data_IF_503456318619
#
_entry.id   IF_503456318619
#
_cell.length_a   1.000
_cell.length_b   1.000
_cell.length_c   1.000
_cell.angle_alpha   90.00
_cell.angle_beta   90.00
_cell.angle_gamma   90.00
#
_symmetry.space_group_name_H-M   'P 1'
#
loop_
_entity.id
_entity.type
_entity.pdbx_description
1 polymer ?
#
# COMPACT_ATOMS: atom_id res chain seq x y z
N UNK A 1 -11.05 -29.57 14.60
CA UNK A 1 -9.70 -28.89 14.43
C UNK A 1 -8.87 -30.08 13.97
N UNK A 2 -8.04 -30.18 12.61
CA UNK A 2 -7.55 -31.79 11.73
C UNK A 2 -6.01 -31.22 12.53
N UNK A 3 -5.55 -32.06 13.61
CA UNK A 3 -3.78 -31.75 14.02
C UNK A 3 -3.17 -32.56 12.79
N UNK A 4 -3.09 -31.97 11.78
CA UNK A 4 -1.55 -32.79 10.99
C UNK A 4 -0.68 -33.36 12.26
N UNK A 5 -0.41 -34.32 11.63
CA UNK A 5 1.16 -34.95 12.44
C UNK A 5 2.39 -33.82 12.15
N UNK A 6 3.37 -33.72 13.23
CA UNK A 6 4.17 -33.02 12.55
C UNK A 6 5.18 -32.99 11.78
N UNK A 7 5.30 -34.40 11.35
CA UNK A 7 5.87 -35.32 10.39
C UNK A 7 4.87 -34.45 8.72
N UNK A 8 3.82 -34.65 8.77
CA UNK A 8 3.43 -33.99 7.47
C UNK A 8 3.46 -32.90 7.21
N UNK A 9 3.47 -31.58 8.17
CA UNK A 9 3.45 -30.14 8.60
C UNK A 9 4.52 -29.96 7.80
N UNK A 10 5.83 -30.79 8.37
CA UNK A 10 7.15 -30.74 7.35
C UNK A 10 7.36 -30.86 6.12
N UNK A 11 7.04 -32.21 5.98
CA UNK A 11 6.49 -32.22 4.78
C UNK A 11 5.77 -31.33 3.52
N UNK A 12 5.04 -30.95 4.07
CA UNK A 12 4.43 -29.82 3.32
C UNK A 12 5.29 -28.43 3.56
N UNK A 13 5.98 -28.44 4.60
CA UNK A 13 6.70 -27.13 4.79
C UNK A 13 7.80 -27.34 3.76
N UNK A 14 8.73 -28.61 3.55
CA UNK A 14 9.32 -28.71 2.70
C UNK A 14 8.86 -28.96 0.47
N UNK A 15 7.57 -29.58 0.76
CA UNK A 15 6.93 -29.08 -0.45
C UNK A 15 6.89 -27.65 -1.06
N UNK A 16 6.53 -27.30 -0.17
CA UNK A 16 6.02 -25.66 -0.48
C UNK A 16 7.86 -24.53 -0.63
N UNK A 17 8.62 -24.86 0.06
CA UNK A 17 9.60 -24.62 -0.23
C UNK A 17 10.61 -24.89 -1.65
N UNK A 18 9.88 -25.84 -2.01
CA UNK A 18 10.62 -26.20 -3.67
C UNK A 18 9.73 -25.57 -4.72
N UNK A 19 8.42 -25.68 -4.24
CA UNK A 19 7.88 -24.66 -5.07
C UNK A 19 8.09 -22.73 -4.91
N UNK A 20 8.46 -22.60 -4.31
CA UNK A 20 9.03 -20.81 -4.10
C UNK A 20 10.39 -21.07 -4.71
N UNK A 21 10.68 -21.83 -4.60
CA UNK A 21 12.46 -22.01 -5.19
C UNK A 21 12.44 -22.41 -6.69
N UNK A 22 11.44 -23.09 -7.45
CA UNK A 22 11.24 -22.92 -8.54
C UNK A 22 10.38 -21.40 -9.47
N UNK A 23 9.65 -21.12 -8.62
CA UNK A 23 9.44 -20.11 -8.76
C UNK A 23 9.81 -18.63 -9.30
N UNK A 24 10.97 -18.88 -8.00
CA UNK A 24 12.20 -17.87 -8.02
C UNK A 24 13.09 -17.94 -9.16
N UNK A 25 13.00 -19.48 -9.31
CA UNK A 25 14.37 -19.62 -10.66
C UNK A 25 13.63 -19.67 -12.44
N UNK A 26 12.26 -19.31 -12.35
CA UNK A 26 11.61 -19.45 -13.53
C UNK A 26 10.81 -17.91 -13.97
N UNK A 27 11.21 -17.36 -12.89
CA UNK A 27 10.52 -15.40 -12.95
C UNK A 27 10.93 -14.52 -13.81
N UNK A 28 10.85 -14.08 -14.48
CA UNK A 28 11.00 -13.72 -15.85
C UNK A 28 12.13 -11.59 -15.28
N UNK A 29 11.95 -11.46 -13.99
CA UNK A 29 12.14 -10.57 -12.75
C UNK A 29 12.47 -10.50 -11.75
N UNK A 30 13.56 -10.43 -11.07
CA UNK A 30 13.72 -10.38 -9.70
C UNK A 30 13.26 -9.76 -9.01
N UNK A 31 12.21 -8.92 -8.80
CA UNK A 31 11.07 -8.51 -8.07
C UNK A 31 9.55 -8.86 -8.70
N UNK A 32 9.82 -9.85 -9.38
CA UNK A 32 8.53 -10.45 -10.20
C UNK A 32 7.21 -10.59 -8.72
N UNK A 33 5.92 -10.78 -8.58
CA UNK A 33 4.94 -10.90 -7.82
C UNK A 33 4.80 -12.39 -7.98
N UNK A 34 4.81 -12.53 -5.98
CA UNK A 34 4.40 -14.19 -5.49
C UNK A 34 2.72 -14.24 -6.22
N UNK A 35 2.81 -15.46 -7.34
CA UNK A 35 1.62 -15.96 -7.24
C UNK A 35 0.39 -16.54 -5.88
N UNK A 36 -0.45 -15.79 -5.94
CA UNK A 36 -1.35 -15.95 -5.00
C UNK A 36 -1.66 -17.75 -4.90
N UNK A 37 -1.27 -18.69 -5.61
CA UNK A 37 -1.34 -20.09 -4.76
C UNK A 37 -0.66 -20.08 -3.65
N UNK A 38 1.05 -19.74 -4.44
CA UNK A 38 1.71 -19.77 -3.38
C UNK A 38 1.62 -18.82 -1.76
N UNK A 39 1.23 -17.83 -2.15
CA UNK A 39 0.48 -16.95 -0.68
C UNK A 39 -0.31 -17.71 0.08
N UNK A 40 -1.39 -18.68 -0.63
CA UNK A 40 -2.20 -19.17 0.32
C UNK A 40 -1.84 -20.74 0.93
N UNK A 41 -0.62 -21.51 0.51
CA UNK A 41 0.15 -22.23 0.80
C UNK A 41 0.80 -21.62 2.15
N UNK A 42 1.72 -20.56 2.08
CA UNK A 42 2.35 -20.00 3.19
C UNK A 42 1.54 -19.89 4.17
N UNK A 43 0.26 -19.01 3.93
CA UNK A 43 -0.81 -18.88 4.67
C UNK A 43 -1.26 -20.34 5.65
N UNK A 44 -1.43 -20.97 5.03
CA UNK A 44 -1.61 -22.29 5.51
C UNK A 44 -0.87 -22.76 6.63
N UNK A 45 0.20 -22.44 6.22
CA UNK A 45 1.43 -23.35 7.27
C UNK A 45 1.33 -22.88 8.20
N UNK A 46 1.13 -21.06 8.46
CA UNK A 46 1.05 -20.47 9.85
C UNK A 46 0.09 -20.75 10.54
N UNK A 47 -0.89 -21.82 10.36
CA UNK A 47 -2.16 -22.06 11.35
C UNK A 47 -1.39 -23.10 11.83
N UNK A 48 -0.31 -24.18 11.55
CA UNK A 48 0.25 -24.75 12.32
C UNK A 48 1.80 -24.70 12.59
N UNK A 49 2.68 -23.85 12.02
CA UNK A 49 3.93 -23.23 12.57
C UNK A 49 4.24 -22.06 12.90
N UNK A 50 5.10 -21.36 13.49
CA UNK A 50 5.63 -20.14 13.62
C UNK A 50 5.38 -19.56 12.48
N UNK A 51 4.94 -17.71 12.37
CA UNK A 51 5.12 -17.29 11.52
C UNK A 51 6.26 -16.90 10.94
N UNK A 52 7.04 -16.97 11.75
CA UNK A 52 8.64 -16.23 11.72
C UNK A 52 9.47 -17.60 11.04
N UNK A 53 9.50 -18.81 11.45
CA UNK A 53 9.52 -19.78 11.22
C UNK A 53 9.16 -20.48 9.45
N UNK A 54 8.31 -20.18 9.09
CA UNK A 54 7.51 -19.87 8.14
C UNK A 54 8.10 -18.65 6.81
N UNK A 55 8.48 -17.64 7.34
CA UNK A 55 8.76 -16.68 6.78
C UNK A 55 10.13 -17.12 6.65
N UNK A 56 11.24 -17.14 7.31
CA UNK A 56 12.93 -17.83 6.95
C UNK A 56 12.69 -18.69 6.52
N UNK A 57 11.63 -19.61 6.46
CA UNK A 57 12.33 -21.50 5.63
C UNK A 57 11.89 -20.60 3.90
N UNK A 58 10.93 -20.27 3.93
CA UNK A 58 10.10 -19.63 2.14
C UNK A 58 11.13 -18.42 2.19
N UNK A 59 11.95 -17.81 2.58
CA UNK A 59 12.92 -16.60 2.43
C UNK A 59 11.73 -15.50 1.99
N UNK A 60 10.94 -15.21 2.88
CA UNK A 60 10.13 -14.28 2.88
C UNK A 60 10.03 -13.30 4.20
N UNK A 61 9.99 -11.93 3.68
CA UNK A 61 9.87 -11.02 4.88
C UNK A 61 8.60 -11.28 6.16
N UNK A 62 8.95 -11.35 7.50
CA UNK A 62 7.70 -11.81 8.18
C UNK A 62 6.51 -10.44 8.56
N UNK A 63 7.15 -9.96 8.44
CA UNK A 63 6.04 -8.36 8.23
C UNK A 63 4.90 -8.79 7.20
N UNK A 64 5.32 -9.11 5.32
CA UNK A 64 4.73 -8.97 4.73
C UNK A 64 3.36 -10.38 4.81
N UNK A 65 4.28 -11.14 4.57
CA UNK A 65 3.35 -12.78 5.53
C UNK A 65 2.37 -12.30 6.64
N UNK A 66 2.61 -11.56 7.72
CA UNK A 66 1.64 -11.28 8.57
C UNK A 66 0.71 -10.38 7.80
N UNK A 67 0.84 -9.32 7.49
CA UNK A 67 0.02 -8.81 6.51
C UNK A 67 -0.89 -9.31 5.35
N UNK A 68 -0.23 -10.49 4.91
CA UNK A 68 -0.92 -11.27 3.88
C UNK A 68 -1.82 -12.54 4.45
N UNK A 69 -1.69 -12.87 5.56
CA UNK A 69 -2.52 -13.84 6.64
C UNK A 69 -3.54 -13.37 6.75
N UNK A 70 -3.30 -11.60 7.71
CA UNK A 70 -4.44 -10.81 8.30
C UNK A 70 -5.47 -10.41 7.36
N UNK A 71 -5.24 -10.17 5.92
CA UNK A 71 -5.98 -9.59 4.65
C UNK A 71 -6.80 -10.82 4.23
N UNK A 72 -6.27 -12.27 4.63
CA UNK A 72 -6.72 -13.49 3.81
C UNK A 72 -7.34 -14.00 4.79
N UNK A 73 -7.74 -13.83 5.92
CA UNK A 73 -8.31 -13.99 7.51
C UNK A 73 -10.16 -13.42 7.18
N UNK A 74 -10.87 -14.04 7.04
CA UNK A 74 -12.10 -13.48 6.98
C UNK A 74 -12.80 -12.91 8.04
N UNK A 75 -12.51 -11.81 8.24
CA UNK A 75 -13.01 -11.36 9.92
C UNK A 75 -14.58 -11.10 9.57
N UNK A 76 -15.36 -11.90 10.33
CA UNK A 76 -16.46 -12.07 11.18
C UNK A 76 -17.35 -10.51 10.96
N UNK A 77 -17.54 -9.98 10.07
CA UNK A 77 -18.50 -8.83 10.34
C UNK A 77 -17.29 -7.45 9.41
N UNK A 78 -16.30 -7.67 8.52
CA UNK A 78 -15.97 -6.94 7.91
C UNK A 78 -16.66 -7.31 6.35
N UNK A 79 -16.52 -5.92 5.47
CA UNK A 79 -16.33 -6.35 4.05
C UNK A 79 -16.38 -7.22 3.17
N UNK A 80 -16.54 -7.77 2.54
CA UNK A 80 -16.14 -8.84 1.52
C UNK A 80 -15.03 -7.33 0.59
N UNK A 81 -14.07 -8.57 0.57
CA UNK A 81 -12.61 -7.67 -0.26
C UNK A 81 -13.47 -6.41 -1.30
N UNK A 82 -12.34 -5.58 -1.25
CA UNK A 82 -12.93 -4.26 -2.47
C UNK A 82 -13.12 -5.27 -3.61
N UNK A 83 -13.84 -5.21 -4.07
CA UNK A 83 -14.53 -5.40 -5.48
C UNK A 83 -12.93 -4.83 -6.18
N UNK A 84 -12.70 -5.61 -7.26
CA UNK A 84 -11.52 -4.60 -8.79
C UNK A 84 -12.07 -3.21 -8.55
N UNK A 85 -11.37 -2.41 -8.60
CA UNK A 85 -11.35 -0.63 -8.46
C UNK A 85 -12.23 -0.41 -9.20
N UNK A 86 -13.64 -0.09 -9.00
CA UNK A 86 -14.41 0.28 -10.40
C UNK A 86 -14.08 1.42 -10.78
N UNK A 87 -14.12 1.66 -12.33
CA UNK A 87 -14.00 2.53 -12.94
C UNK A 87 -15.32 3.68 -12.38
N UNK A 88 -14.82 5.17 -12.08
CA UNK A 88 -15.82 5.77 -11.51
C UNK A 88 -15.40 7.32 -12.77
N UNK A 89 -16.36 7.18 -13.84
CA UNK A 89 -15.82 8.37 -14.56
C UNK A 89 -16.93 9.52 -13.39
N UNK A 90 -15.75 10.55 -13.24
CA UNK A 90 -15.98 11.58 -12.55
C UNK A 90 -16.21 12.62 -14.05
N UNK A 91 -17.01 13.22 -14.08
CA UNK A 91 -17.57 14.37 -14.85
C UNK A 91 -16.64 15.16 -14.80
N UNK A 92 -15.68 15.97 -16.13
CA UNK A 92 -14.52 17.03 -16.17
C UNK A 92 -15.01 18.64 -15.16
N UNK A 93 -16.15 18.57 -14.77
CA UNK A 93 -16.71 19.65 -14.04
C UNK A 93 -16.27 19.74 -12.50
N UNK A 94 -15.54 18.27 -12.17
CA UNK A 94 -15.50 18.29 -11.06
C UNK A 94 -13.71 19.02 -10.86
N UNK A 95 -12.87 19.08 -11.91
CA UNK A 95 -11.79 19.44 -12.39
C UNK A 95 -11.81 21.01 -12.20
N UNK A 96 -11.39 21.84 -11.21
CA UNK A 96 -11.39 22.79 -10.77
C UNK A 96 -10.40 23.60 -11.63
N UNK A 97 -10.37 24.28 -12.89
CA UNK A 97 -9.43 24.24 -14.03
C UNK A 97 -8.62 25.37 -13.80
N UNK A 98 -8.86 26.52 -12.64
CA UNK A 98 -7.99 27.05 -12.78
C UNK A 98 -8.50 27.87 -11.31
N UNK A 99 -6.70 27.18 -10.79
CA UNK A 99 -6.23 28.04 -9.31
C UNK A 99 -5.69 29.03 -9.99
N UNK A 100 -5.67 30.21 -9.49
CA UNK A 100 -4.51 31.21 -9.71
C UNK A 100 -3.57 31.02 -8.39
N UNK A 101 -2.18 31.26 -8.23
CA UNK A 101 -1.18 31.40 -7.00
C UNK A 101 -0.49 32.67 -7.43
N UNK A 102 -0.62 33.00 -6.21
CA UNK A 102 0.54 34.26 -5.94
C UNK A 102 1.43 34.12 -4.75
N UNK A 103 2.81 33.95 -5.22
CA UNK A 103 3.86 33.70 -3.70
C UNK A 103 4.74 35.00 -3.99
N UNK A 104 4.69 35.41 -2.59
CA UNK A 104 5.90 36.43 -2.66
C UNK A 104 6.34 36.00 -1.26
N UNK A 105 7.90 36.56 -1.47
CA UNK A 105 9.22 36.11 -0.54
C UNK A 105 9.64 37.40 -0.29
N UNK A 106 10.44 38.00 1.12
CA UNK A 106 10.57 38.73 1.43
C UNK A 106 12.04 38.77 1.74
N UNK A 107 12.73 39.57 2.16
CA UNK A 107 14.42 39.26 2.11
C UNK A 107 14.51 38.75 3.65
N UNK A 108 13.78 39.14 4.82
CA UNK A 108 14.16 37.75 5.70
C UNK A 108 13.77 36.52 5.64
N UNK A 109 13.19 35.88 4.33
CA UNK A 109 12.99 35.07 4.14
C UNK A 109 11.21 34.90 4.26
N UNK A 110 10.69 35.23 4.81
CA UNK A 110 8.74 35.52 4.74
C UNK A 110 8.42 35.00 4.12
N UNK A 111 7.27 34.27 3.97
CA UNK A 111 6.43 34.29 2.76
C UNK A 111 4.66 34.00 2.76
N UNK A 112 4.36 34.80 1.63
CA UNK A 112 2.72 34.72 1.34
C UNK A 112 2.61 33.89 0.17
N UNK A 113 1.29 33.54 0.64
CA UNK A 113 0.99 32.31 -0.90
C UNK A 113 -0.71 32.03 -0.51
N UNK A 114 -1.18 32.83 -2.28
CA UNK A 114 -2.28 32.91 -2.02
C UNK A 114 -2.83 31.76 -3.13
N UNK A 115 -4.14 31.52 -2.90
CA UNK A 115 -4.48 30.44 -3.70
C UNK A 115 -6.31 30.80 -3.93
N UNK A 116 -6.40 31.09 -5.60
CA UNK A 116 -7.63 30.91 -5.62
C UNK A 116 -8.25 30.69 -6.80
N UNK A 117 -9.83 30.45 -7.07
CA UNK A 117 -10.20 29.77 -8.35
C UNK A 117 -11.10 30.59 -8.81
N UNK A 118 -11.96 31.59 -8.25
CA UNK A 118 -13.03 32.37 -8.83
C UNK A 118 -13.31 33.78 -9.11
N UNK A 119 -13.16 34.20 -8.00
CA UNK A 119 -13.18 35.64 -7.51
C UNK A 119 -11.85 36.40 -7.02
N UNK A 120 -10.88 37.08 -8.17
CA UNK A 120 -9.44 38.08 -7.40
C UNK A 120 -9.61 38.28 -6.17
N UNK A 121 -9.23 37.82 -5.14
CA UNK A 121 -9.08 38.58 -4.08
C UNK A 121 -8.55 40.15 -4.08
N UNK A 122 -8.34 41.08 -3.35
CA UNK A 122 -7.93 42.20 -3.23
C UNK A 122 -6.42 41.99 -2.68
N UNK A 123 -5.53 41.64 -4.06
CA UNK A 123 -4.43 41.25 -3.66
C UNK A 123 -3.39 42.40 -3.03
N UNK A 124 -3.24 43.29 -4.09
CA UNK A 124 -3.13 44.84 -3.93
C UNK A 124 -2.90 45.10 -2.27
N UNK A 125 -4.10 45.34 -1.85
CA UNK A 125 -4.11 45.25 0.06
C UNK A 125 -3.23 44.43 0.73
N UNK A 126 -3.61 42.90 0.26
CA UNK A 126 -2.73 41.95 1.30
C UNK A 126 -1.70 41.76 0.86
N UNK A 127 -1.20 42.40 -0.44
CA UNK A 127 0.30 42.32 -0.73
C UNK A 127 1.13 43.38 0.05
N UNK A 128 0.37 44.51 0.26
CA UNK A 128 1.07 45.99 0.36
C UNK A 128 1.14 45.41 2.17
N UNK A 129 -0.02 45.07 2.79
CA UNK A 129 -0.47 44.38 4.55
C UNK A 129 1.44 43.86 4.99
N UNK A 130 1.52 42.66 3.81
CA UNK A 130 2.75 41.96 4.01
C UNK A 130 3.71 42.71 3.51
N UNK A 131 4.00 43.50 2.78
CA UNK A 131 5.42 44.05 2.85
C UNK A 131 6.03 45.10 3.95
N UNK A 132 5.07 45.64 4.07
CA UNK A 132 5.03 46.65 5.01
C UNK A 132 4.92 46.55 6.49
N UNK A 133 4.80 45.19 7.28
CA UNK A 133 4.83 44.51 8.79
C UNK A 133 6.72 43.78 8.50
N UNK A 134 7.10 44.36 8.92
CA UNK A 134 8.78 44.04 9.14
C UNK A 134 9.32 43.08 10.19
#
# INVERSE_FOLDING_TARGET
MTHLPLAQVEEHLQHVTRQFAQWRASRPTSRGRIPQPLWAQAIALTAHLPLTRVAKQLGLTPQVLKRRRDTARPVAGAPSAPAAPHFVEVPPAAWRTSTAEVEVQRADGSRLRITYSDAVPALVPLLQTFLETR
#
